data_IF_436957405701
#
_entry.id   IF_436957405701
#
_cell.length_a   1.000
_cell.length_b   1.000
_cell.length_c   1.000
_cell.angle_alpha   90.00
_cell.angle_beta   90.00
_cell.angle_gamma   90.00
#
_symmetry.space_group_name_H-M   'P 1'
#
loop_
_entity.id
_entity.type
_entity.pdbx_description
1 polymer ?
#
# COMPACT_ATOMS: atom_id res chain seq x y z
N UNK A 1 10.81 -2.89 -13.86
CA UNK A 1 11.34 -4.06 -13.19
C UNK A 1 10.78 -3.82 -11.42
N UNK A 2 9.47 -4.38 -11.30
CA UNK A 2 8.44 -3.96 -10.07
C UNK A 2 9.63 -3.74 -8.72
N UNK A 3 9.33 -2.80 -7.99
CA UNK A 3 9.96 -2.62 -6.48
C UNK A 3 8.93 -3.80 -5.66
N UNK A 4 9.98 -4.55 -4.60
CA UNK A 4 9.44 -5.39 -4.09
C UNK A 4 9.90 -5.11 -2.69
N UNK A 5 8.71 -5.12 -2.05
CA UNK A 5 9.02 -5.04 0.13
C UNK A 5 8.12 -6.62 0.18
N UNK A 6 8.33 -6.60 1.78
CA UNK A 6 7.84 -8.10 1.87
C UNK A 6 6.66 -7.49 3.38
N UNK A 7 5.76 -8.12 3.32
CA UNK A 7 4.46 -8.35 4.53
C UNK A 7 5.16 -8.43 5.69
N UNK A 8 4.92 -7.97 6.93
CA UNK A 8 5.44 -7.91 7.86
C UNK A 8 4.08 -7.92 8.91
N UNK A 9 3.91 -8.84 10.19
CA UNK A 9 2.70 -9.08 10.83
C UNK A 9 3.31 -7.58 12.05
N UNK A 10 2.08 -7.43 12.49
CA UNK A 10 2.12 -6.55 13.25
C UNK A 10 0.39 -6.39 14.07
N UNK A 11 0.87 -6.80 15.21
CA UNK A 11 -0.22 -7.83 16.16
C UNK A 11 -1.51 -8.59 15.56
N UNK A 12 -2.79 -8.17 15.10
CA UNK A 12 -3.39 -9.12 13.85
C UNK A 12 -3.27 -8.90 13.06
N UNK A 13 -2.63 -7.99 12.60
CA UNK A 13 -2.87 -7.17 10.79
C UNK A 13 -1.46 -7.86 10.09
N UNK A 14 -1.56 -7.57 8.90
CA UNK A 14 -0.69 -7.54 8.32
C UNK A 14 -0.04 -6.04 7.84
N UNK A 15 1.08 -5.77 7.30
CA UNK A 15 1.61 -4.55 7.04
C UNK A 15 2.46 -4.55 6.21
N UNK A 16 2.76 -3.99 5.18
CA UNK A 16 3.65 -3.29 4.00
C UNK A 16 3.80 -2.22 4.14
N UNK A 17 5.25 -2.23 3.68
CA UNK A 17 6.33 -0.87 3.81
C UNK A 17 5.58 -0.28 2.17
N UNK A 18 4.91 1.20 1.65
CA UNK A 18 5.06 1.52 0.67
C UNK A 18 6.68 2.68 0.75
N UNK A 19 7.48 2.20 -0.34
CA UNK A 19 8.69 2.53 -0.83
C UNK A 19 8.63 4.38 -0.72
N UNK A 20 9.40 5.02 -0.22
CA UNK A 20 9.26 6.51 0.18
C UNK A 20 9.12 7.40 -1.72
N UNK A 21 9.55 7.26 -2.51
CA UNK A 21 9.52 7.07 -3.64
C UNK A 21 8.15 7.13 -4.33
N UNK A 22 7.76 5.97 -3.94
CA UNK A 22 6.01 5.85 -4.22
C UNK A 22 5.04 6.40 -3.49
N UNK A 23 5.34 6.86 -2.52
CA UNK A 23 4.41 7.08 -1.18
C UNK A 23 4.03 8.95 -1.52
N UNK A 24 5.50 9.80 -2.12
CA UNK A 24 5.97 11.14 -2.62
C UNK A 24 4.85 10.91 -3.84
N UNK A 25 5.05 10.48 -5.09
CA UNK A 25 4.64 10.27 -6.23
C UNK A 25 3.20 10.20 -6.24
N UNK A 26 2.75 9.20 -5.32
CA UNK A 26 1.02 9.27 -4.81
C UNK A 26 0.62 10.33 -3.81
N UNK A 27 1.22 11.11 -3.16
CA UNK A 27 0.71 11.83 -2.25
C UNK A 27 0.15 11.12 -0.79
N UNK A 28 0.99 10.12 -0.74
CA UNK A 28 0.67 9.28 0.52
C UNK A 28 1.54 10.07 1.74
N UNK A 29 1.22 9.78 2.72
CA UNK A 29 1.90 10.59 3.79
C UNK A 29 1.30 9.87 5.37
N UNK A 30 1.40 10.02 6.71
CA UNK A 30 0.96 9.90 8.10
C UNK A 30 -1.04 9.74 7.79
N UNK A 31 -1.65 8.98 7.98
CA UNK A 31 -3.03 9.41 8.24
C UNK A 31 -3.76 9.40 6.36
N UNK A 32 -3.02 9.45 5.53
CA UNK A 32 -3.79 9.34 4.33
C UNK A 32 -4.78 8.21 4.45
N UNK A 33 -6.16 8.21 4.02
CA UNK A 33 -6.60 6.88 3.64
C UNK A 33 -6.35 6.48 2.59
N UNK A 34 -6.95 4.93 2.35
CA UNK A 34 -6.54 4.06 1.19
C UNK A 34 -7.41 3.39 1.09
N UNK A 35 -8.46 3.04 0.37
CA UNK A 35 -9.17 2.27 -0.15
C UNK A 35 -8.63 1.19 -0.84
N UNK A 36 -8.58 0.19 -0.56
CA UNK A 36 -8.39 -1.41 -1.09
C UNK A 36 -9.05 -2.06 -2.31
N UNK A 37 -9.18 -1.75 -3.39
CA UNK A 37 -10.25 -2.28 -4.54
C UNK A 37 -10.18 -3.67 -4.48
N UNK A 38 -11.23 -4.17 -5.14
CA UNK A 38 -11.44 -5.73 -5.57
C UNK A 38 -10.25 -6.05 -5.90
N UNK A 39 -10.35 -7.45 -5.04
CA UNK A 39 -9.45 -8.20 -5.38
C UNK A 39 -9.13 -8.77 -7.13
N UNK A 40 -8.60 -8.39 -8.07
CA UNK A 40 -8.44 -8.91 -9.47
C UNK A 40 -7.84 -10.03 -9.26
N UNK A 41 -7.77 -11.42 -9.85
CA UNK A 41 -7.39 -12.86 -9.29
C UNK A 41 -5.52 -12.81 -9.37
N UNK A 42 -4.82 -11.78 -9.76
CA UNK A 42 -3.41 -12.03 -8.84
C UNK A 42 -2.88 -10.37 -8.70
N UNK A 43 -4.09 -9.40 -8.45
CA UNK A 43 -3.41 -8.10 -7.63
C UNK A 43 -4.04 -7.55 -7.07
N UNK A 44 -3.42 -6.78 -5.69
CA UNK A 44 -3.87 -6.03 -4.80
C UNK A 44 -3.65 -4.41 -5.46
N UNK A 45 -4.94 -3.65 -5.75
CA UNK A 45 -4.99 -1.89 -6.00
C UNK A 45 -5.64 -1.45 -4.62
N UNK A 46 -4.35 -0.48 -4.58
CA UNK A 46 -4.60 0.76 -3.31
C UNK A 46 -4.92 2.00 -4.08
N UNK A 47 -6.22 2.76 -3.65
CA UNK A 47 -6.28 4.16 -4.18
C UNK A 47 -5.97 4.68 -3.46
N UNK A 48 -5.68 5.88 -3.27
CA UNK A 48 -5.74 6.79 -2.20
C UNK A 48 -6.64 7.86 -2.32
N UNK A 49 -7.40 8.07 -1.29
CA UNK A 49 -8.50 8.73 -0.59
C UNK A 49 -7.68 10.25 -0.43
N UNK A 50 -8.37 11.64 -0.36
CA UNK A 50 -7.90 12.49 -0.06
C UNK A 50 -8.49 13.00 1.17
#
# INVERSE_FOLDING_TARGET
>A
MGKKTKARKSGSSLIMTIPADIAELMGVKEGTELELEPFTTNSLQLKVLK
#
